data_IF_433368924751
#
_entry.id   IF_433368924751
#
_cell.length_a   1.000
_cell.length_b   1.000
_cell.length_c   1.000
_cell.angle_alpha   90.00
_cell.angle_beta   90.00
_cell.angle_gamma   90.00
#
_symmetry.space_group_name_H-M   'P 1'
#
loop_
_entity.id
_entity.type
_entity.pdbx_description
1 polymer ?
#
# COMPACT_ATOMS: atom_id res chain seq x y z
N UNK A 1 -4.47 -22.77 -8.96
CA UNK A 1 -4.75 -21.80 -7.55
C UNK A 1 -5.57 -20.32 -8.43
N UNK A 2 -6.31 -19.68 -7.61
CA UNK A 2 -6.39 -18.00 -8.05
C UNK A 2 -6.12 -17.22 -6.93
N UNK A 3 -5.82 -16.10 -6.89
CA UNK A 3 -6.04 -14.85 -5.89
C UNK A 3 -6.59 -13.59 -6.83
N UNK A 4 -6.91 -12.82 -5.77
CA UNK A 4 -7.42 -11.48 -5.90
C UNK A 4 -6.52 -10.62 -4.88
N UNK A 5 -6.11 -9.63 -5.62
CA UNK A 5 -5.21 -9.05 -4.39
C UNK A 5 -6.01 -7.80 -4.20
N UNK A 6 -6.46 -7.27 -3.30
CA UNK A 6 -7.80 -6.41 -2.80
C UNK A 6 -6.96 -5.57 -1.71
N UNK A 7 -7.19 -4.30 -1.31
CA UNK A 7 -6.90 -3.86 -0.49
C UNK A 7 -5.01 -4.09 0.30
N UNK A 8 -4.42 -4.28 1.30
CA UNK A 8 -3.43 -4.86 1.73
C UNK A 8 -3.32 -6.32 1.62
N UNK A 9 -4.50 -6.65 1.05
CA UNK A 9 -4.89 -8.42 1.36
C UNK A 9 -5.01 -9.54 0.14
N UNK A 10 -4.73 -10.67 0.16
CA UNK A 10 -4.49 -11.46 -0.88
C UNK A 10 -5.58 -12.50 -0.86
N UNK A 11 -6.66 -12.16 -1.52
CA UNK A 11 -7.59 -13.50 -1.24
C UNK A 11 -7.47 -14.76 -2.41
N UNK A 12 -7.04 -16.13 -1.21
CA UNK A 12 -7.03 -17.06 -2.48
C UNK A 12 -7.53 -18.31 -2.31
N UNK A 13 -7.66 -18.99 -3.52
CA UNK A 13 -8.24 -19.66 -3.79
C UNK A 13 -7.39 -20.93 -4.27
N UNK A 14 -7.46 -22.13 -3.81
CA UNK A 14 -6.28 -23.18 -4.26
C UNK A 14 -7.38 -24.76 -3.94
N UNK A 15 -6.91 -25.46 -4.92
CA UNK A 15 -7.21 -26.82 -5.22
C UNK A 15 -6.40 -28.35 -5.09
N UNK A 16 -6.18 -28.77 -4.32
CA UNK A 16 -5.31 -29.67 -4.11
C UNK A 16 -5.63 -30.91 -5.59
N UNK A 17 -4.88 -30.79 -6.28
CA UNK A 17 -4.36 -31.85 -7.81
C UNK A 17 -4.10 -32.85 -7.41
N UNK A 18 -3.80 -33.27 -6.24
CA UNK A 18 -3.16 -34.80 -6.22
C UNK A 18 -3.63 -36.02 -5.86
N UNK A 19 -5.50 -35.58 -5.98
CA UNK A 19 -6.52 -36.37 -5.55
C UNK A 19 -6.19 -37.46 -4.18
N UNK A 20 -5.40 -37.21 -3.01
CA UNK A 20 -5.43 -37.38 -1.80
C UNK A 20 -5.82 -36.75 -0.98
N UNK A 21 -6.49 -35.86 -0.91
CA UNK A 21 -7.39 -35.56 0.28
C UNK A 21 -9.15 -35.31 0.32
N UNK A 22 -9.73 -35.56 1.14
CA UNK A 22 -11.10 -35.66 1.07
C UNK A 22 -11.70 -34.32 0.46
N UNK A 23 -10.92 -33.57 1.49
CA UNK A 23 -11.29 -31.91 1.08
C UNK A 23 -10.06 -30.81 -0.20
N UNK A 24 -10.64 -31.28 -1.24
CA UNK A 24 -9.49 -30.49 -2.08
C UNK A 24 -9.25 -29.32 -2.31
N UNK A 25 -10.62 -28.60 -1.68
CA UNK A 25 -10.94 -27.07 -1.96
C UNK A 25 -10.19 -26.40 -0.70
N UNK A 26 -9.77 -25.18 -1.10
CA UNK A 26 -9.03 -24.08 0.47
C UNK A 26 -9.66 -22.70 -0.31
N UNK A 27 -10.15 -22.02 0.42
CA UNK A 27 -9.81 -20.44 0.40
C UNK A 27 -8.78 -20.01 2.19
N UNK A 28 -8.12 -19.38 1.88
CA UNK A 28 -7.94 -18.52 2.33
C UNK A 28 -7.33 -16.77 2.31
N UNK A 29 -7.23 -15.75 3.46
CA UNK A 29 -6.83 -14.45 3.22
C UNK A 29 -5.29 -14.40 3.43
N UNK A 30 -4.67 -14.02 2.68
CA UNK A 30 -2.51 -13.50 2.85
C UNK A 30 -2.79 -12.18 3.22
N UNK A 31 -2.35 -11.73 4.20
CA UNK A 31 -1.81 -10.02 4.07
C UNK A 31 -0.15 -10.37 4.76
N UNK A 32 0.35 -10.22 3.55
CA UNK A 32 1.65 -9.86 3.28
C UNK A 32 2.22 -8.47 3.57
N UNK A 33 2.74 -8.77 5.32
CA UNK A 33 4.21 -7.80 5.82
C UNK A 33 5.39 -7.76 5.34
N UNK A 34 6.64 -6.88 5.54
CA UNK A 34 7.82 -6.97 5.34
C UNK A 34 8.82 -8.07 5.20
N UNK A 35 7.66 -8.67 6.63
CA UNK A 35 9.09 -10.23 7.15
C UNK A 35 8.39 -11.45 6.24
N UNK A 36 7.24 -11.63 6.42
CA UNK A 36 6.23 -12.67 6.17
C UNK A 36 5.13 -12.06 5.25
N UNK A 37 4.04 -13.60 4.96
CA UNK A 37 2.92 -13.40 4.70
C UNK A 37 1.99 -14.38 6.17
N UNK A 38 1.03 -13.34 6.52
CA UNK A 38 0.07 -14.29 7.69
C UNK A 38 -0.86 -14.55 6.80
N UNK A 39 -1.52 -16.18 7.10
CA UNK A 39 -2.51 -16.64 6.58
C UNK A 39 -3.77 -16.31 7.95
N UNK A 40 -4.53 -16.20 7.31
CA UNK A 40 -5.88 -16.30 7.99
C UNK A 40 -7.33 -16.88 7.48
N UNK A 41 -8.48 -16.48 8.12
CA UNK A 41 -9.22 -17.16 7.32
C UNK A 41 -9.52 -18.61 6.55
N UNK A 42 -8.47 -19.73 6.86
CA UNK A 42 -8.49 -20.19 5.57
C UNK A 42 -9.47 -21.64 5.95
N UNK A 43 -10.37 -21.77 4.96
CA UNK A 43 -11.25 -23.15 4.75
C UNK A 43 -10.91 -23.91 3.98
N UNK A 44 -11.20 -25.33 4.70
CA UNK A 44 -10.94 -26.73 3.09
C UNK A 44 -12.72 -27.27 3.01
N UNK A 45 -12.79 -27.55 2.40
CA UNK A 45 -14.34 -28.12 1.65
C UNK A 45 -14.13 -29.25 0.52
N UNK A 46 -14.82 -30.19 0.53
CA UNK A 46 -14.97 -30.93 -0.21
C UNK A 46 -16.15 -30.18 -1.48
N UNK A 47 -16.50 -29.39 -1.66
CA UNK A 47 -17.39 -28.52 -2.13
C UNK A 47 -16.76 -27.44 -3.61
N UNK A 48 -16.54 -27.47 -4.34
CA UNK A 48 -16.16 -26.05 -4.95
C UNK A 48 -17.15 -25.01 -5.04
N UNK A 49 -18.51 -25.26 -5.19
CA UNK A 49 -19.54 -24.41 -4.72
C UNK A 49 -19.21 -23.34 -3.76
N UNK A 50 -19.12 -24.35 -2.53
CA UNK A 50 -19.19 -23.43 -1.09
C UNK A 50 -17.72 -22.70 -0.95
N UNK A 51 -16.32 -23.24 -1.62
CA UNK A 51 -15.23 -22.53 -1.60
C UNK A 51 -15.58 -21.24 -2.60
N UNK A 52 -16.23 -21.53 -3.37
CA UNK A 52 -16.15 -20.20 -3.97
C UNK A 52 -16.81 -19.34 -3.59
N UNK A 53 -18.20 -19.36 -2.97
CA UNK A 53 -19.15 -18.56 -2.25
C UNK A 53 -18.35 -17.66 -1.52
N UNK A 54 -17.26 -18.41 -0.40
CA UNK A 54 -16.90 -17.74 0.73
C UNK A 54 -15.55 -16.94 -0.24
N UNK A 55 -14.83 -17.49 -1.06
CA UNK A 55 -14.01 -16.40 -1.23
C UNK A 55 -14.52 -15.15 -2.31
N UNK A 56 -15.97 -15.42 -2.71
CA UNK A 56 -16.42 -14.31 -3.39
C UNK A 56 -17.11 -12.89 -2.50
N UNK A 57 -17.25 -13.55 -0.75
CA UNK A 57 -17.67 -13.25 -0.01
C UNK A 57 -16.78 -12.23 0.77
N UNK A 58 -16.03 -13.11 0.51
CA UNK A 58 -14.48 -11.94 1.49
C UNK A 58 -13.60 -11.12 0.46
N UNK A 59 -14.01 -11.56 -1.37
CA UNK A 59 -13.47 -10.10 -1.80
C UNK A 59 -14.80 -8.96 -1.55
N UNK A 60 -16.24 -9.34 -1.67
CA UNK A 60 -17.19 -8.39 -1.43
C UNK A 60 -16.67 -7.42 -0.35
N UNK A 61 -17.16 -8.63 1.03
CA UNK A 61 -16.48 -7.65 2.46
C UNK A 61 -15.57 -6.71 2.25
N UNK A 62 -14.01 -7.10 1.48
CA UNK A 62 -12.79 -6.10 1.81
C UNK A 62 -12.95 -4.50 1.22
N UNK A 63 -13.89 -5.16 -0.13
CA UNK A 63 -14.03 -3.73 -1.28
C UNK A 63 -14.90 -3.09 -0.69
N UNK A 64 -16.06 -3.25 0.25
CA UNK A 64 -16.95 -2.46 1.78
C UNK A 64 -16.05 -1.79 2.42
N UNK A 65 -15.55 -2.89 2.97
CA UNK A 65 -14.12 -1.76 3.73
C UNK A 65 -13.43 -0.93 3.19
N UNK A 66 -12.66 -0.75 2.02
CA UNK A 66 -12.20 0.53 1.61
C UNK A 66 -12.86 1.13 1.09
N UNK A 67 -14.44 1.03 0.46
CA UNK A 67 -14.72 2.03 -0.19
C UNK A 67 -15.35 3.02 1.53
N UNK A 68 -15.99 2.16 2.51
CA UNK A 68 -16.49 2.67 3.40
C UNK A 68 -15.06 3.40 4.30
N UNK A 69 -13.88 3.23 4.00
CA UNK A 69 -12.60 3.82 4.62
C UNK A 69 -12.18 5.09 3.88
N UNK A 70 -12.32 5.38 2.61
CA UNK A 70 -12.44 5.94 1.52
C UNK A 70 -13.36 7.20 1.70
N UNK A 71 -14.36 6.48 1.59
CA UNK A 71 -15.36 7.82 2.02
C UNK A 71 -15.54 8.38 3.32
N UNK A 72 -15.07 7.94 4.70
CA UNK A 72 -14.88 8.53 5.64
C UNK A 72 -13.68 9.49 5.89
N UNK A 73 -12.77 9.11 5.38
CA UNK A 73 -11.41 10.08 5.31
C UNK A 73 -11.68 10.85 3.98
N UNK A 74 -12.68 11.23 3.14
CA UNK A 74 -12.83 11.89 2.16
C UNK A 74 -12.29 11.70 0.43
N UNK A 75 -11.54 10.56 0.83
CA UNK A 75 -10.82 10.16 0.08
C UNK A 75 -11.60 9.79 -1.41
N UNK A 76 -12.59 10.22 -2.15
CA UNK A 76 -13.36 9.74 -2.66
C UNK A 76 -12.47 9.37 -4.38
N UNK A 77 -12.07 8.62 -4.48
CA UNK A 77 -11.58 8.45 -6.11
C UNK A 77 -10.64 8.81 -7.05
N UNK A 78 -9.90 10.02 -5.84
CA UNK A 78 -9.00 10.50 -7.03
C UNK A 78 -8.08 10.01 -7.57
N UNK A 79 -7.55 10.35 -9.33
CA UNK A 79 -6.76 9.60 -10.28
C UNK A 79 -5.43 9.78 -9.60
N UNK A 80 -4.56 8.56 -9.74
CA UNK A 80 -3.26 8.62 -9.24
C UNK A 80 -2.38 10.00 -10.12
N UNK A 81 -1.62 10.50 -9.15
CA UNK A 81 -0.77 11.33 -10.02
C UNK A 81 -0.03 10.66 -11.40
N UNK A 82 0.05 11.49 -12.38
CA UNK A 82 0.85 10.93 -13.28
C UNK A 82 2.10 11.66 -13.51
N UNK A 83 3.17 11.04 -14.50
CA UNK A 83 4.76 11.28 -14.13
C UNK A 83 4.96 12.87 -14.66
N UNK A 84 3.91 13.09 -16.01
CA UNK A 84 3.64 14.81 -16.38
C UNK A 84 3.72 15.76 -14.91
N UNK A 85 2.42 15.56 -13.71
CA UNK A 85 2.22 16.43 -12.61
C UNK A 85 3.75 16.50 -11.34
N UNK A 86 4.64 15.79 -11.96
CA UNK A 86 5.80 15.33 -10.57
C UNK A 86 6.92 15.77 -11.19
N UNK A 87 7.42 16.15 -10.26
CA UNK A 87 9.34 17.02 -10.50
C UNK A 87 10.32 15.60 -10.85
N UNK A 88 10.15 15.24 -11.96
CA UNK A 88 11.32 13.61 -12.21
C UNK A 88 12.66 14.42 -12.57
N UNK A 89 13.14 14.02 -10.93
CA UNK A 89 14.29 13.92 -10.50
C UNK A 89 15.14 12.90 -10.06
N UNK A 90 15.33 11.81 -10.55
CA UNK A 90 16.06 10.18 -10.02
C UNK A 90 17.57 10.70 -9.51
N UNK A 91 18.22 11.61 -9.31
CA UNK A 91 19.74 11.72 -8.75
C UNK A 91 19.32 12.57 -7.26
N UNK A 92 18.53 13.47 -7.65
CA UNK A 92 17.51 14.36 -6.46
C UNK A 92 17.76 13.93 -5.03
N UNK A 93 18.01 14.14 -3.94
CA UNK A 93 18.03 13.95 -2.83
C UNK A 93 16.41 13.91 -2.43
N UNK A 94 15.40 13.00 -1.99
CA UNK A 94 14.25 12.80 -1.56
C UNK A 94 14.05 13.02 -0.35
N UNK A 95 15.10 13.08 0.85
CA UNK A 95 14.88 12.63 1.94
C UNK A 95 14.12 14.33 2.58
N UNK A 96 12.96 14.28 2.97
CA UNK A 96 12.39 15.23 3.72
C UNK A 96 11.21 15.91 2.76
N UNK A 97 11.08 15.08 1.56
CA UNK A 97 10.19 15.33 0.30
C UNK A 97 8.76 14.41 0.74
N UNK A 98 7.87 14.89 0.00
CA UNK A 98 6.76 13.74 -0.58
C UNK A 98 6.93 13.50 -1.91
N UNK A 99 6.75 12.29 -2.15
CA UNK A 99 7.42 11.24 -3.17
C UNK A 99 5.70 10.60 -3.55
N UNK A 100 5.51 10.46 -5.05
CA UNK A 100 4.65 9.64 -5.70
C UNK A 100 4.89 8.37 -5.75
N UNK A 101 4.50 6.86 -5.43
CA UNK A 101 4.89 5.79 -5.65
C UNK A 101 4.28 5.55 -7.41
N UNK A 102 4.95 4.70 -7.81
CA UNK A 102 4.08 4.48 -9.37
C UNK A 102 3.12 3.47 -8.79
N UNK A 103 1.88 3.56 -9.39
CA UNK A 103 0.67 2.69 -9.26
C UNK A 103 0.81 0.98 -9.28
N UNK A 104 1.73 0.92 -10.39
CA UNK A 104 1.95 -0.68 -10.76
C UNK A 104 2.35 -1.68 -9.53
N UNK A 105 2.77 -0.35 -8.69
CA UNK A 105 3.80 -1.44 -7.18
C UNK A 105 2.70 -1.22 -6.06
N UNK A 106 1.40 -0.41 -6.59
CA UNK A 106 0.39 -0.68 -5.25
C UNK A 106 -0.94 -1.60 -5.68
N UNK A 107 -1.21 -2.16 -4.70
CA UNK A 107 -2.28 -3.69 -4.98
C UNK A 107 -3.82 -3.00 -5.46
N UNK A 108 -4.19 -3.11 -6.25
CA UNK A 108 -5.39 -3.10 -7.07
C UNK A 108 -6.44 -2.37 -6.55
N UNK A 109 -6.59 -2.23 -5.15
CA UNK A 109 -7.59 -1.38 -4.26
C UNK A 109 -7.20 -0.50 -3.47
N UNK A 110 -5.78 0.16 -3.85
CA UNK A 110 -5.01 1.72 -3.31
C UNK A 110 -4.08 1.72 -4.55
N UNK A 111 -4.96 1.68 -5.97
CA UNK A 111 -4.41 2.48 -7.23
C UNK A 111 -5.16 3.59 -6.93
N UNK A 112 -5.12 4.38 -6.23
CA UNK A 112 -5.56 5.96 -6.18
C UNK A 112 -4.59 6.90 -5.50
N UNK A 113 -4.89 8.62 -5.44
CA UNK A 113 -3.72 9.27 -4.90
C UNK A 113 -3.62 9.35 -3.59
N UNK A 114 -4.65 9.53 -2.97
CA UNK A 114 -4.69 9.01 -1.43
C UNK A 114 -3.04 8.29 -0.99
N UNK A 115 -3.37 6.64 -1.40
CA UNK A 115 -2.45 5.86 -1.36
C UNK A 115 -1.23 5.87 -1.82
N UNK A 116 -0.67 6.80 -3.02
CA UNK A 116 0.40 7.11 -3.25
C UNK A 116 1.13 7.59 -3.24
N UNK A 117 1.11 8.51 -2.22
CA UNK A 117 1.40 9.96 -1.36
C UNK A 117 2.95 9.30 -0.29
N UNK A 118 3.57 9.16 -0.27
CA UNK A 118 5.13 9.41 0.96
C UNK A 118 5.80 10.42 1.35
N UNK A 119 5.92 10.65 2.84
CA UNK A 119 6.55 11.30 3.12
C UNK A 119 7.82 11.08 3.72
N UNK A 120 9.25 10.91 2.95
CA UNK A 120 10.39 10.47 2.64
C UNK A 120 10.99 10.65 4.33
N UNK A 121 11.43 10.43 5.08
CA UNK A 121 11.72 10.64 6.56
C UNK A 121 13.30 9.85 6.63
N UNK A 122 14.02 9.37 5.82
CA UNK A 122 15.33 8.99 5.63
C UNK A 122 16.10 7.86 4.70
N UNK A 123 17.10 6.93 4.86
CA UNK A 123 17.27 5.86 4.13
C UNK A 123 18.15 6.03 3.02
N UNK A 124 18.80 4.51 2.80
CA UNK A 124 20.18 5.03 1.87
C UNK A 124 19.80 5.30 0.46
N UNK A 125 18.46 4.90 -0.14
CA UNK A 125 17.99 5.47 -1.45
C UNK A 125 17.12 7.02 -1.41
N UNK A 126 17.47 7.43 -0.36
CA UNK A 126 16.87 8.73 -0.37
C UNK A 126 17.54 9.63 -0.84
N UNK A 127 19.41 9.78 -0.20
CA UNK A 127 20.55 10.66 -0.64
C UNK A 127 20.10 10.80 -2.31
N UNK A 128 20.99 12.07 -2.51
CA UNK A 128 21.46 12.30 -3.92
C UNK A 128 22.24 11.11 -4.27
N UNK A 129 22.79 10.54 -5.17
CA UNK A 129 23.70 10.06 -5.66
C UNK A 129 23.45 8.23 -4.82
N UNK A 130 22.82 7.91 -4.49
CA UNK A 130 22.25 6.55 -3.55
C UNK A 130 22.80 5.69 -4.03
N UNK A 131 23.55 4.85 -3.11
CA UNK A 131 24.07 3.23 -3.42
C UNK A 131 23.17 2.51 -2.81
N UNK A 132 21.76 2.43 -2.20
CA UNK A 132 20.72 1.75 -2.17
C UNK A 132 19.54 2.17 -2.00
N UNK A 133 18.54 0.99 -2.48
CA UNK A 133 17.31 1.66 -2.91
C UNK A 133 16.34 1.59 -1.70
N UNK A 134 16.58 1.63 -0.08
CA UNK A 134 15.51 1.35 1.03
C UNK A 134 15.65 2.84 1.25
N UNK A 135 14.00 3.49 1.04
CA UNK A 135 13.47 4.77 1.50
C UNK A 135 12.50 4.39 2.84
N UNK A 136 12.96 5.12 4.06
CA UNK A 136 11.61 5.11 5.35
C UNK A 136 10.78 6.36 4.67
N UNK A 137 9.60 5.98 5.58
CA UNK A 137 8.64 6.89 4.67
C UNK A 137 7.74 7.11 5.78
N UNK A 138 6.71 8.02 5.70
CA UNK A 138 5.32 7.63 6.14
C UNK A 138 4.39 7.93 5.27
N UNK A 139 3.40 6.85 4.94
CA UNK A 139 2.28 7.09 4.32
C UNK A 139 0.84 8.15 4.64
N UNK A 140 1.06 9.21 3.95
CA UNK A 140 0.71 10.01 4.06
C UNK A 140 -1.21 10.26 4.16
N UNK A 141 -1.52 9.37 4.08
CA UNK A 141 -3.46 8.99 4.01
C UNK A 141 -3.53 8.22 4.98
N UNK A 142 -2.26 7.36 5.66
CA UNK A 142 -2.39 6.25 6.85
C UNK A 142 -2.08 6.81 7.83
N UNK A 143 -0.91 7.96 8.24
CA UNK A 143 -0.40 8.14 8.57
C UNK A 143 1.15 6.80 8.69
N UNK A 144 1.34 5.58 8.62
CA UNK A 144 1.65 4.53 8.99
C UNK A 144 2.93 4.77 8.44
N UNK A 145 4.40 3.88 9.18
CA UNK A 145 5.57 3.75 8.55
C UNK A 145 5.68 2.69 8.49
N UNK A 146 6.69 2.88 7.19
CA UNK A 146 6.49 2.04 6.13
C UNK A 146 7.99 1.89 5.44
N UNK A 147 8.58 1.33 4.58
CA UNK A 147 10.02 0.80 3.33
C UNK A 147 9.06 0.86 2.28
N UNK A 148 9.80 1.74 1.30
CA UNK A 148 9.73 1.63 -0.05
C UNK A 148 11.13 1.77 -0.97
N UNK A 149 10.88 1.11 -2.33
CA UNK A 149 12.31 0.96 -2.99
C UNK A 149 12.20 2.12 -3.45
N UNK A 150 13.81 2.79 -3.74
CA UNK A 150 14.16 4.33 -4.78
C UNK A 150 13.07 3.93 -6.60
N UNK A 151 13.43 2.67 -6.50
CA UNK A 151 12.79 2.19 -8.04
C UNK A 151 11.10 2.65 -8.20
N UNK A 152 10.89 2.24 -7.11
CA UNK A 152 9.70 2.57 -6.92
C UNK A 152 8.84 4.17 -7.12
N UNK A 153 9.71 4.86 -6.65
CA UNK A 153 9.08 6.63 -7.06
C UNK A 153 8.74 6.92 -8.45
N UNK A 154 7.67 7.46 -8.44
CA UNK A 154 7.27 7.88 -9.72
C UNK A 154 7.84 9.32 -9.90
N UNK A 155 8.17 10.45 -8.96
CA UNK A 155 8.25 11.26 -8.94
C UNK A 155 8.34 12.15 -7.44
N UNK A 156 8.99 13.22 -7.14
CA UNK A 156 8.48 14.34 -6.35
C UNK A 156 7.26 15.07 -6.15
N UNK A 157 6.42 15.17 -5.29
CA UNK A 157 5.24 15.61 -5.71
C UNK A 157 5.59 17.19 -5.11
N UNK A 158 5.00 18.29 -5.90
CA UNK A 158 5.11 19.82 -5.54
C UNK A 158 4.10 20.25 -4.18
N UNK A 159 4.59 21.22 -2.97
CA UNK A 159 3.80 21.18 -2.12
C UNK A 159 2.70 21.49 -2.54
N UNK A 160 2.26 22.52 -3.82
CA UNK A 160 1.19 23.50 -4.13
C UNK A 160 0.26 22.18 -5.04
N UNK A 161 0.60 20.97 -4.83
CA UNK A 161 -0.33 19.73 -5.56
C UNK A 161 -0.96 19.02 -4.54
N UNK A 162 -0.27 18.99 -3.61
CA UNK A 162 -0.79 18.17 -2.50
C UNK A 162 -2.32 17.94 -2.35
N UNK A 163 -2.55 17.12 -1.76
CA UNK A 163 -4.45 17.54 -1.47
C UNK A 163 -4.46 17.53 0.25
N UNK A 164 -5.14 18.38 0.57
CA UNK A 164 -5.54 18.97 1.75
C UNK A 164 -5.09 18.06 3.18
N UNK A 165 -5.93 16.92 2.97
CA UNK A 165 -5.60 15.83 4.02
C UNK A 165 -3.81 15.32 4.15
N UNK A 166 -3.27 15.36 2.90
CA UNK A 166 -1.79 14.83 2.90
C UNK A 166 -1.15 16.23 3.26
N UNK A 167 -1.37 17.30 3.12
CA UNK A 167 -0.69 18.46 4.04
C UNK A 167 -0.91 18.61 5.74
N UNK A 168 -2.03 18.58 6.29
CA UNK A 168 -1.88 18.10 7.54
C UNK A 168 -1.68 17.08 7.76
N UNK A 169 -1.40 15.84 7.47
CA UNK A 169 -0.72 15.05 8.26
C UNK A 169 0.88 15.39 7.79
N UNK A 170 1.19 16.20 6.96
CA UNK A 170 2.70 16.37 7.13
C UNK A 170 3.00 17.36 7.70
N UNK A 171 1.73 18.40 7.97
CA UNK A 171 2.13 19.37 9.35
C UNK A 171 2.63 18.34 10.65
N UNK A 172 1.43 17.95 11.01
CA UNK A 172 1.96 16.67 12.13
C UNK A 172 3.25 15.95 12.23
N UNK A 173 3.76 15.49 10.95
CA UNK A 173 4.75 15.44 10.80
C UNK A 173 6.18 15.72 11.34
N UNK A 174 5.98 17.05 10.50
CA UNK A 174 7.16 17.89 11.08
C UNK A 174 7.25 18.88 12.10
N UNK A 175 5.95 18.56 12.64
CA UNK A 175 6.24 19.19 14.06
C UNK A 175 6.68 18.16 14.96
N UNK A 176 6.37 16.65 14.62
CA UNK A 176 6.90 15.93 15.37
C UNK A 176 8.58 15.20 15.58
N UNK A 177 8.70 15.74 14.37
CA UNK A 177 10.20 15.30 14.26
C UNK A 177 11.01 16.90 14.71
N UNK A 178 10.30 17.66 14.52
CA UNK A 178 10.86 19.15 15.40
C UNK A 178 10.97 18.92 17.07
N UNK A 179 9.90 18.31 17.59
CA UNK A 179 9.73 18.02 19.02
C UNK A 179 10.69 16.81 18.90
N UNK A 180 10.95 15.90 18.93
CA UNK A 180 12.42 15.01 18.61
C UNK A 180 13.25 15.52 18.75
N UNK A 181 13.86 16.68 17.86
CA UNK A 181 15.01 16.93 16.98
C UNK A 181 15.83 17.83 18.09
N UNK A 182 14.62 18.78 19.07
CA UNK A 182 15.24 19.67 19.94
C UNK A 182 15.38 19.27 21.59
N UNK A 183 14.72 17.90 21.99
CA UNK A 183 15.88 16.80 22.83
C UNK A 183 16.76 16.60 23.11
N UNK A 184 17.37 17.05 22.41
CA UNK A 184 19.16 16.28 22.14
C UNK A 184 20.38 16.99 21.87
#
# INVERSE_FOLDING_TARGET
QASVNIGNKRIIYAKDETEKMEMPYMKCIAIPNELFTRYEDAVISDSFEEIMKLFADDIKAEAIIIETENRARGANELPPFKSSDLIADRDECIEGKVVAINPSYLFDGYKSLPYQLFYVTGGSGARANHYGNACFCNQLYTGNETRIERYEVLGIVPDDKLPDFAKATLEKLREEKARKGGER
#
